data_IF_673615910336
#
_entry.id   IF_673615910336
#
_cell.length_a   1.000
_cell.length_b   1.000
_cell.length_c   1.000
_cell.angle_alpha   90.00
_cell.angle_beta   90.00
_cell.angle_gamma   90.00
#
_symmetry.space_group_name_H-M   'P 1'
#
loop_
_entity.id
_entity.type
_entity.pdbx_description
1 polymer ?
#
# COMPACT_ATOMS: atom_id res chain seq x y z
N UNK A 1 20.01 -21.20 0.47
CA UNK A 1 18.70 -21.21 0.82
C UNK A 1 17.46 -20.67 -0.58
N UNK A 2 16.59 -21.93 -1.41
CA UNK A 2 16.22 -21.63 -2.30
C UNK A 2 15.02 -20.73 -1.76
N UNK A 3 14.07 -19.70 -2.17
CA UNK A 3 12.84 -19.04 -2.42
C UNK A 3 11.97 -19.45 -3.50
N UNK A 4 11.45 -20.94 -3.01
CA UNK A 4 10.45 -21.15 -3.98
C UNK A 4 9.06 -20.61 -3.69
N UNK A 5 8.16 -20.54 -4.94
CA UNK A 5 6.70 -20.47 -4.59
C UNK A 5 5.79 -20.44 -3.58
N UNK A 6 6.19 -21.87 -3.38
CA UNK A 6 5.49 -22.77 -1.97
C UNK A 6 5.92 -21.97 -1.05
N UNK A 7 7.25 -22.52 -0.86
CA UNK A 7 7.94 -21.51 0.59
C UNK A 7 7.76 -19.96 1.01
N UNK A 8 7.82 -19.33 -0.27
CA UNK A 8 6.94 -17.63 -0.01
C UNK A 8 5.94 -17.66 0.23
N UNK A 9 5.33 -18.32 0.19
CA UNK A 9 3.74 -18.30 0.10
C UNK A 9 2.46 -19.15 1.87
N UNK A 10 4.00 -19.97 1.93
CA UNK A 10 3.77 -20.60 3.15
C UNK A 10 2.95 -19.88 4.34
N UNK A 11 2.11 -20.36 4.45
CA UNK A 11 0.72 -19.44 5.93
C UNK A 11 1.72 -19.65 7.30
N UNK A 12 1.45 -18.72 7.81
CA UNK A 12 2.30 -18.57 8.84
C UNK A 12 1.82 -19.05 10.10
N UNK A 13 1.16 -20.16 10.22
CA UNK A 13 0.67 -20.85 11.36
C UNK A 13 1.57 -22.59 10.83
N UNK A 14 1.75 -22.76 9.56
CA UNK A 14 2.80 -23.53 9.36
C UNK A 14 4.33 -23.25 9.50
N UNK A 15 4.77 -22.25 9.89
CA UNK A 15 6.03 -22.23 9.96
C UNK A 15 5.97 -22.51 11.87
N UNK A 16 7.11 -23.69 12.22
CA UNK A 16 7.53 -23.70 13.20
C UNK A 16 7.59 -22.69 14.27
N UNK A 17 7.89 -23.14 15.68
CA UNK A 17 7.91 -22.28 16.35
C UNK A 17 9.95 -22.06 16.15
N UNK A 18 10.33 -23.27 16.01
CA UNK A 18 12.01 -23.36 16.22
C UNK A 18 12.47 -22.34 14.81
N UNK A 19 11.36 -22.90 14.18
CA UNK A 19 12.13 -22.39 12.32
C UNK A 19 11.83 -20.82 13.23
N UNK A 20 11.07 -20.10 13.24
CA UNK A 20 10.53 -18.69 13.82
C UNK A 20 11.71 -18.46 14.77
N UNK A 21 12.24 -19.15 15.12
CA UNK A 21 13.45 -18.67 16.19
C UNK A 21 14.63 -18.91 15.60
N UNK A 22 14.89 -19.36 15.33
CA UNK A 22 16.10 -19.65 14.50
C UNK A 22 16.51 -18.73 13.27
N UNK A 23 15.49 -18.01 12.68
CA UNK A 23 15.22 -16.76 12.06
C UNK A 23 15.99 -15.52 12.81
N UNK A 24 14.78 -15.04 13.93
CA UNK A 24 15.22 -14.15 14.97
C UNK A 24 16.55 -14.29 15.39
N UNK A 25 17.17 -15.65 15.94
CA UNK A 25 18.49 -15.52 16.21
C UNK A 25 19.80 -15.66 15.34
N UNK A 26 19.04 -15.76 14.10
CA UNK A 26 20.24 -15.43 13.00
C UNK A 26 20.52 -14.36 12.50
N UNK A 27 19.48 -13.28 12.35
CA UNK A 27 19.06 -11.59 12.46
C UNK A 27 19.59 -11.23 13.66
N UNK A 28 19.87 -11.47 15.01
CA UNK A 28 20.26 -11.12 16.02
C UNK A 28 21.62 -11.14 16.06
N UNK A 29 22.24 -11.84 15.21
CA UNK A 29 23.81 -12.12 15.11
C UNK A 29 24.03 -11.08 13.91
N UNK A 30 23.43 -10.30 13.10
CA UNK A 30 23.76 -9.58 12.30
C UNK A 30 24.89 -8.41 12.64
N UNK A 31 26.14 -8.31 11.57
CA UNK A 31 26.47 -6.66 11.79
C UNK A 31 26.08 -5.59 11.14
N UNK A 32 24.83 -5.82 10.53
CA UNK A 32 24.65 -4.66 9.60
C UNK A 32 22.83 -3.64 10.54
N UNK A 33 23.05 -4.12 11.84
CA UNK A 33 21.59 -3.46 12.13
C UNK A 33 21.77 -2.02 12.48
N UNK A 34 21.09 -1.57 12.43
CA UNK A 34 21.03 0.25 12.11
C UNK A 34 20.27 0.94 13.65
N UNK A 35 21.24 2.02 13.87
CA UNK A 35 21.17 2.65 14.95
C UNK A 35 19.53 3.58 15.17
N UNK A 36 19.12 3.85 14.04
CA UNK A 36 18.01 4.92 14.16
C UNK A 36 16.88 4.50 13.19
N UNK A 37 17.25 3.63 12.31
CA UNK A 37 16.08 3.11 11.11
C UNK A 37 15.31 2.08 11.81
N UNK A 38 13.94 1.88 11.52
CA UNK A 38 13.16 1.16 11.78
C UNK A 38 13.49 -0.19 10.71
N UNK A 39 13.71 -1.14 11.76
CA UNK A 39 13.96 -2.34 11.00
C UNK A 39 13.40 -3.74 11.86
N UNK A 40 13.07 -4.57 11.03
CA UNK A 40 12.37 -5.98 11.72
C UNK A 40 13.37 -6.82 12.52
N UNK A 41 12.32 -7.24 13.01
CA UNK A 41 12.85 -8.40 14.07
C UNK A 41 13.51 -10.22 12.92
N UNK A 42 12.83 -10.01 11.85
CA UNK A 42 13.58 -10.75 11.20
C UNK A 42 12.93 -10.71 9.98
N UNK A 43 13.50 -11.62 9.08
CA UNK A 43 13.05 -11.18 7.50
C UNK A 43 13.00 -9.63 6.71
N UNK A 44 12.20 -10.05 5.31
CA UNK A 44 12.01 -8.24 4.83
C UNK A 44 10.94 -7.40 5.29
N UNK A 45 11.83 -6.23 5.39
CA UNK A 45 11.15 -5.37 5.50
C UNK A 45 11.11 -4.22 3.91
N UNK A 46 9.62 -3.92 3.69
CA UNK A 46 9.68 -3.23 2.31
C UNK A 46 9.08 -1.71 3.08
N UNK A 47 7.86 -1.66 2.39
CA UNK A 47 7.06 -0.19 2.28
C UNK A 47 6.59 -0.01 3.54
N UNK A 48 6.80 1.60 4.23
CA UNK A 48 5.77 1.83 5.10
C UNK A 48 4.68 2.44 4.81
N UNK A 49 3.82 1.62 5.88
CA UNK A 49 2.31 2.38 5.31
C UNK A 49 1.59 2.71 7.32
N UNK A 50 0.72 2.87 6.22
CA UNK A 50 -0.72 3.59 7.41
C UNK A 50 0.15 4.38 8.56
N UNK A 51 0.97 5.21 8.30
CA UNK A 51 1.53 6.30 8.94
C UNK A 51 0.58 7.19 9.23
N UNK A 52 0.31 7.46 10.66
CA UNK A 52 -1.01 8.07 11.22
C UNK A 52 -0.68 8.92 12.88
N UNK A 53 -1.22 9.72 13.25
CA UNK A 53 -1.33 9.69 14.69
C UNK A 53 -2.70 9.79 15.22
N UNK A 54 -2.49 8.55 16.14
CA UNK A 54 -3.94 7.77 17.17
C UNK A 54 -3.62 7.81 18.30
N UNK A 55 -4.42 7.81 19.24
CA UNK A 55 -4.49 8.11 20.37
C UNK A 55 -3.47 8.46 21.39
N UNK A 56 -3.12 9.44 20.98
CA UNK A 56 -1.73 9.85 21.31
C UNK A 56 -0.16 9.68 21.12
N UNK A 57 -0.26 8.85 20.07
CA UNK A 57 1.24 8.07 19.42
C UNK A 57 1.12 8.39 17.41
N UNK A 58 2.32 8.66 17.22
CA UNK A 58 2.59 8.10 16.16
C UNK A 58 2.45 6.75 15.99
N UNK A 59 1.86 6.22 14.69
CA UNK A 59 1.61 5.33 14.35
C UNK A 59 2.37 4.92 12.98
N UNK A 60 3.51 3.73 12.80
CA UNK A 60 3.78 3.16 11.31
C UNK A 60 3.46 2.25 11.71
N UNK A 61 2.86 1.13 10.36
CA UNK A 61 3.22 0.13 9.75
C UNK A 61 4.26 -0.09 8.76
N UNK A 62 5.07 -1.29 8.72
CA UNK A 62 5.86 -1.52 7.65
C UNK A 62 5.20 -2.56 6.92
N UNK A 63 5.51 -3.15 5.94
CA UNK A 63 5.21 -4.40 5.06
C UNK A 63 6.08 -5.86 5.48
N UNK A 64 6.50 -6.83 5.83
CA UNK A 64 6.63 -7.42 6.70
C UNK A 64 6.22 -8.92 6.29
N UNK A 65 8.05 -9.61 5.66
CA UNK A 65 7.81 -10.99 5.33
C UNK A 65 8.88 -11.58 6.03
N UNK A 66 8.67 -12.02 7.17
CA UNK A 66 9.14 -12.38 8.26
C UNK A 66 9.98 -13.49 8.70
N UNK A 67 10.31 -14.34 7.46
CA UNK A 67 10.58 -15.88 7.64
C UNK A 67 12.16 -15.65 6.34
N UNK A 68 12.34 -14.30 5.85
CA UNK A 68 13.63 -14.75 5.24
C UNK A 68 13.57 -13.21 4.19
N UNK A 69 14.74 -13.19 3.78
CA UNK A 69 15.14 -11.63 2.91
C UNK A 69 14.29 -11.68 0.96
N UNK A 70 13.82 -12.19 1.54
CA UNK A 70 12.64 -13.01 -0.07
C UNK A 70 11.49 -12.34 0.09
N UNK A 71 10.70 -11.21 -1.05
CA UNK A 71 9.57 -10.79 -1.25
C UNK A 71 8.51 -12.11 -1.20
N UNK A 72 7.29 -12.51 -0.23
CA UNK A 72 6.61 -13.63 0.11
C UNK A 72 4.88 -13.44 0.81
N UNK A 73 4.63 -14.29 1.47
CA UNK A 73 3.44 -14.04 2.09
C UNK A 73 3.18 -12.80 3.41
N UNK A 74 3.23 -11.43 2.65
CA UNK A 74 3.36 -9.97 3.43
C UNK A 74 2.11 -10.05 4.41
N UNK A 75 2.47 -9.29 6.12
CA UNK A 75 2.01 -8.51 6.79
C UNK A 75 1.87 -7.59 6.82
N UNK A 76 1.51 -6.55 7.68
CA UNK A 76 1.47 -5.10 8.16
C UNK A 76 2.11 -5.34 10.38
N UNK A 77 3.26 -4.73 10.34
CA UNK A 77 4.21 -4.79 11.45
C UNK A 77 3.64 -3.55 12.04
N UNK A 78 3.00 -3.16 13.22
CA UNK A 78 3.12 -1.96 14.03
C UNK A 78 3.94 -1.43 14.49
N UNK A 79 4.74 -0.22 14.26
CA UNK A 79 5.31 0.51 15.35
C UNK A 79 4.74 1.63 15.64
N UNK A 80 4.86 1.88 16.99
CA UNK A 80 4.68 3.06 17.68
C UNK A 80 5.75 4.15 18.22
N UNK A 81 5.40 5.14 18.35
CA UNK A 81 6.65 6.54 18.66
C UNK A 81 5.90 7.58 19.04
N UNK A 82 6.26 8.35 20.10
CA UNK A 82 5.64 9.27 21.09
C UNK A 82 6.59 11.01 20.51
N UNK A 83 7.66 11.11 19.65
CA UNK A 83 8.95 11.61 19.60
C UNK A 83 9.09 11.68 18.07
N UNK A 84 9.00 10.78 17.18
CA UNK A 84 8.80 10.72 15.47
C UNK A 84 10.06 10.26 15.34
N UNK A 85 11.25 9.55 16.59
CA UNK A 85 12.97 9.55 16.46
C UNK A 85 12.77 8.02 17.05
N UNK A 86 12.00 7.73 18.33
CA UNK A 86 11.97 6.23 18.62
C UNK A 86 10.69 5.85 18.25
N UNK A 87 11.01 4.85 17.60
CA UNK A 87 9.82 3.62 17.09
C UNK A 87 10.06 2.18 18.22
N UNK A 88 9.10 1.53 18.42
CA UNK A 88 8.46 0.60 18.89
C UNK A 88 7.94 -0.57 18.43
N UNK A 89 8.07 -1.20 18.23
CA UNK A 89 7.03 -2.71 17.69
C UNK A 89 6.16 -2.91 18.63
N UNK A 90 5.00 -3.13 18.21
CA UNK A 90 4.01 -2.94 19.63
C UNK A 90 3.47 -4.81 19.79
N UNK A 91 3.95 -5.83 18.65
CA UNK A 91 3.63 -6.74 18.38
C UNK A 91 2.28 -7.25 17.97
N UNK A 92 1.71 -5.86 17.60
CA UNK A 92 0.22 -5.48 16.86
C UNK A 92 0.60 -6.04 15.33
N UNK A 93 0.05 -6.98 14.62
CA UNK A 93 0.13 -7.34 13.24
C UNK A 93 -1.04 -7.74 12.19
N UNK A 94 -0.98 -7.11 11.54
CA UNK A 94 -2.38 -7.38 10.04
C UNK A 94 -2.03 -8.27 9.34
N UNK A 95 -1.95 -9.41 9.43
CA UNK A 95 -1.86 -10.74 8.87
C UNK A 95 -2.36 -10.95 7.90
N UNK A 96 -2.20 -11.84 6.61
CA UNK A 96 -2.91 -11.87 5.32
C UNK A 96 -4.12 -13.65 5.65
N UNK A 97 -4.89 -13.33 6.52
CA UNK A 97 -5.87 -14.51 7.13
C UNK A 97 -6.89 -14.67 6.68
N UNK A 98 -7.24 -13.70 5.73
CA UNK A 98 -8.95 -13.66 4.51
C UNK A 98 -8.91 -14.42 3.42
N UNK A 99 -9.58 -14.23 2.90
CA UNK A 99 -9.89 -14.98 1.72
C UNK A 99 -9.46 -13.59 0.70
N UNK A 100 -10.09 -12.28 1.39
CA UNK A 100 -9.40 -11.26 0.89
C UNK A 100 -7.88 -10.51 0.71
N UNK A 101 -7.58 -11.29 1.20
CA UNK A 101 -5.91 -11.10 1.37
C UNK A 101 -4.78 -12.36 1.37
N UNK A 102 -5.26 -13.44 1.17
CA UNK A 102 -4.66 -14.52 1.69
C UNK A 102 -3.40 -15.06 0.75
N UNK A 103 -3.14 -13.60 -0.14
CA UNK A 103 -1.63 -13.86 -0.65
C UNK A 103 -0.98 -13.08 -0.50
N UNK A 104 -1.17 -12.11 0.71
CA UNK A 104 -0.52 -10.78 1.36
C UNK A 104 -1.36 -9.15 1.49
N UNK A 105 -1.10 -9.06 3.02
CA UNK A 105 -1.19 -7.88 3.20
C UNK A 105 -0.65 -6.69 1.98
N UNK A 106 -1.04 -6.24 1.01
CA UNK A 106 0.26 -4.88 0.26
C UNK A 106 0.00 -3.66 0.72
N UNK A 107 0.66 -2.84 0.11
CA UNK A 107 0.66 -1.89 0.46
C UNK A 107 -0.57 -0.75 0.59
N UNK A 108 -0.67 0.27 1.64
CA UNK A 108 -1.91 1.30 1.92
C UNK A 108 -1.77 2.21 2.33
N UNK A 109 -3.03 2.84 3.27
CA UNK A 109 -2.65 3.96 4.21
C UNK A 109 -3.59 3.88 5.42
N UNK A 110 -3.73 4.55 6.27
CA UNK A 110 -4.49 4.75 7.70
C UNK A 110 -5.51 6.14 7.43
N UNK A 111 -6.31 5.84 8.23
CA UNK A 111 -6.86 7.52 8.50
C UNK A 111 -8.30 7.22 9.83
N UNK A 112 -8.13 8.21 10.61
CA UNK A 112 -8.72 8.14 11.89
C UNK A 112 -10.69 8.43 11.64
N UNK A 113 -11.05 7.22 12.01
CA UNK A 113 -12.50 7.66 12.15
C UNK A 113 -13.21 7.07 13.52
N UNK A 114 -13.75 8.39 13.97
CA UNK A 114 -13.99 8.10 15.48
C UNK A 114 -12.51 7.98 16.23
N UNK A 115 -13.17 6.70 17.03
CA UNK A 115 -12.40 6.27 18.38
C UNK A 115 -11.36 5.33 17.64
N UNK A 116 -11.44 4.81 15.95
CA UNK A 116 -11.04 3.72 15.65
C UNK A 116 -9.90 4.25 14.50
N UNK A 117 -9.08 3.26 14.34
CA UNK A 117 -7.84 3.85 12.92
C UNK A 117 -8.41 2.78 12.05
N UNK A 118 -8.83 3.12 10.86
CA UNK A 118 -9.33 2.25 9.51
C UNK A 118 -7.70 2.46 8.73
N UNK A 119 -7.53 0.97 8.82
CA UNK A 119 -6.32 0.43 7.52
C UNK A 119 -7.11 0.31 5.98
N UNK A 120 -5.97 1.13 5.36
CA UNK A 120 -6.74 1.05 4.15
C UNK A 120 -5.97 0.33 3.07
N UNK A 121 -5.94 -1.33 2.23
CA UNK A 121 -4.68 -1.62 2.16
C UNK A 121 -5.02 -2.59 0.62
N UNK A 122 -4.07 -2.87 0.37
CA UNK A 122 -4.07 -3.83 -0.84
C UNK A 122 -4.01 -5.70 -0.29
N UNK A 123 -5.86 -6.20 -0.79
CA UNK A 123 -5.32 -7.38 -0.29
C UNK A 123 -4.89 -7.97 -1.22
N UNK A 124 -3.71 -8.64 -1.79
CA UNK A 124 -3.38 -9.56 -2.76
C UNK A 124 -3.73 -11.10 -2.91
N UNK A 125 -4.65 -11.82 -3.71
CA UNK A 125 -5.07 -12.77 -3.90
C UNK A 125 -4.72 -13.47 -5.02
N UNK A 126 -4.55 -14.69 -5.25
CA UNK A 126 -4.08 -15.61 -6.49
C UNK A 126 -5.08 -16.90 -6.90
N UNK A 127 -5.22 -16.86 -8.14
CA UNK A 127 -6.03 -17.70 -7.77
C UNK A 127 -5.41 -19.27 -8.27
N UNK A 128 -5.80 -20.14 -8.56
CA UNK A 128 -5.26 -21.50 -9.14
C UNK A 128 -4.16 -21.30 -10.83
N UNK A 129 -4.55 -20.76 -11.51
CA UNK A 129 -3.28 -20.26 -12.46
C UNK A 129 -2.62 -19.63 -12.30
N UNK A 130 -2.50 -18.66 -10.84
CA UNK A 130 -1.74 -17.56 -10.30
C UNK A 130 -2.06 -16.20 -10.75
N UNK A 131 -2.84 -16.22 -11.01
CA UNK A 131 -3.84 -14.87 -12.12
C UNK A 131 -3.86 -13.91 -10.59
N UNK A 132 -2.99 -12.49 -10.74
CA UNK A 132 -3.52 -11.35 -9.31
C UNK A 132 -5.23 -11.01 -9.39
N UNK A 133 -5.18 -11.21 -8.36
CA UNK A 133 -6.77 -10.48 -8.21
C UNK A 133 -6.40 -9.04 -6.74
N UNK A 134 -6.41 -7.84 -7.12
CA UNK A 134 -5.78 -7.03 -6.48
C UNK A 134 -7.33 -6.40 -5.29
N UNK A 135 -7.56 -6.45 -4.60
CA UNK A 135 -8.71 -5.93 -3.78
C UNK A 135 -8.03 -4.77 -2.92
N UNK A 136 -8.61 -3.78 -3.08
CA UNK A 136 -8.75 -2.71 -1.80
C UNK A 136 -9.91 -3.11 -0.72
N UNK A 137 -9.11 -3.59 0.39
CA UNK A 137 -9.84 -3.67 1.52
C UNK A 137 -9.44 -3.12 2.92
N UNK A 138 -10.50 -2.93 3.91
CA UNK A 138 -9.80 -2.53 5.22
C UNK A 138 -10.05 -3.22 6.19
N UNK A 139 -9.45 -2.54 7.46
CA UNK A 139 -9.45 -3.24 8.77
C UNK A 139 -9.77 -1.79 9.60
N UNK A 140 -10.09 -2.41 10.98
CA UNK A 140 -10.62 -1.48 11.73
C UNK A 140 -9.30 -1.93 12.93
N UNK A 141 -8.66 -0.70 13.14
CA UNK A 141 -7.77 -0.96 14.51
C UNK A 141 -8.40 0.15 15.81
N UNK A 142 -8.69 -0.64 16.97
CA UNK A 142 -8.67 -0.13 18.10
C UNK A 142 -7.66 0.49 18.90
N UNK A 143 -7.90 1.16 19.97
CA UNK A 143 -6.55 1.80 20.59
C UNK A 143 -5.70 0.45 21.62
N UNK A 144 -6.46 -0.13 21.83
CA UNK A 144 -5.66 -1.35 22.06
C UNK A 144 -4.85 -2.34 21.31
N UNK A 145 -4.88 -1.98 19.96
CA UNK A 145 -4.59 -2.67 18.84
C UNK A 145 -5.71 -3.96 18.38
N UNK A 146 -6.66 -4.00 18.96
CA UNK A 146 -7.07 -5.36 18.16
C UNK A 146 -7.71 -4.99 16.82
N UNK A 147 -7.26 -5.71 15.64
CA UNK A 147 -7.85 -5.49 14.23
C UNK A 147 -8.99 -6.14 13.70
N UNK A 148 -10.41 -5.56 13.37
CA UNK A 148 -11.55 -6.59 13.14
C UNK A 148 -11.11 -5.90 11.57
N UNK A 149 -11.20 -6.63 10.84
CA UNK A 149 -11.35 -7.11 9.17
C UNK A 149 -12.40 -6.64 8.21
N UNK A 150 -12.64 -5.59 7.67
CA UNK A 150 -13.96 -5.57 6.76
C UNK A 150 -14.51 -6.48 5.83
N UNK A 151 -14.93 -7.56 5.85
CA UNK A 151 -15.14 -8.49 5.41
C UNK A 151 -16.48 -8.21 3.73
N UNK A 152 -15.60 -6.94 3.04
CA UNK A 152 -16.21 -6.37 2.05
C UNK A 152 -14.67 -6.20 0.82
N UNK A 153 -15.00 -6.48 -0.39
CA UNK A 153 -14.21 -5.80 -1.36
C UNK A 153 -14.82 -3.84 -1.57
N UNK A 154 -13.46 -3.17 -0.69
CA UNK A 154 -14.21 -1.53 -1.22
C UNK A 154 -14.02 -1.25 -2.25
N UNK A 155 -12.52 -1.65 -2.98
CA UNK A 155 -12.41 -1.18 -4.56
C UNK A 155 -12.26 -2.51 -5.50
N UNK A 156 -12.80 -3.17 -6.02
CA UNK A 156 -11.88 -4.09 -6.95
C UNK A 156 -11.73 -3.35 -7.86
N UNK A 157 -10.96 -4.41 -8.71
CA UNK A 157 -10.17 -4.01 -10.18
C UNK A 157 -10.52 -3.54 -11.05
N UNK A 158 -10.25 -2.56 -11.45
CA UNK A 158 -11.40 -1.81 -12.85
C UNK A 158 -11.06 -2.60 -13.90
N UNK A 159 -12.25 -3.21 -14.92
CA UNK A 159 -11.69 -3.81 -15.97
C UNK A 159 -10.73 -3.15 -16.96
N UNK A 160 -10.66 -1.68 -17.06
CA UNK A 160 -9.83 -1.31 -17.84
C UNK A 160 -7.90 -1.45 -17.33
N UNK A 161 -8.05 -1.82 -16.28
CA UNK A 161 -6.98 -1.86 -15.74
C UNK A 161 -6.25 -4.04 -15.40
N UNK A 162 -5.07 -3.63 -15.54
CA UNK A 162 -4.10 -5.11 -15.23
C UNK A 162 -4.34 -5.33 -13.82
N UNK A 163 -3.96 -6.86 -13.60
CA UNK A 163 -3.71 -7.43 -11.90
C UNK A 163 -2.55 -6.31 -11.08
N UNK A 164 -2.16 -4.76 -11.63
CA UNK A 164 -1.43 -3.87 -11.07
C UNK A 164 -2.02 -2.80 -10.86
N UNK A 165 -3.25 -3.05 -9.82
CA UNK A 165 -3.94 -2.07 -9.57
C UNK A 165 -3.74 -2.51 -7.72
N UNK A 166 -3.37 -1.32 -6.82
CA UNK A 166 -2.84 -1.31 -5.79
C UNK A 166 -2.64 0.08 -4.82
N UNK A 167 -2.17 0.01 -3.56
CA UNK A 167 -1.62 1.27 -2.51
C UNK A 167 -2.55 2.14 -2.46
N UNK A 168 -3.98 2.17 -2.03
CA UNK A 168 -4.50 3.19 -1.56
C UNK A 168 -4.08 4.04 -0.62
N UNK A 169 -4.06 4.91 -0.81
CA UNK A 169 -3.84 6.23 -0.34
C UNK A 169 -5.55 7.08 0.02
N UNK A 170 -6.33 7.10 1.52
CA UNK A 170 -6.97 7.82 1.55
C UNK A 170 -6.62 9.17 2.16
N UNK A 171 -7.34 10.11 1.81
CA UNK A 171 -7.49 11.65 2.65
C UNK A 171 -8.79 12.15 2.58
N UNK A 172 -8.47 13.39 3.36
CA UNK A 172 -9.83 14.34 3.55
C UNK A 172 -9.28 15.35 3.13
N UNK A 173 -10.45 15.80 1.87
CA UNK A 173 -10.37 17.15 1.38
C UNK A 173 -11.70 18.16 1.30
N UNK A 174 -11.74 18.95 2.45
CA UNK A 174 -12.95 19.73 2.78
C UNK A 174 -13.88 19.37 3.23
N UNK A 175 -13.46 18.20 3.79
CA UNK A 175 -14.10 17.52 4.52
C UNK A 175 -15.01 16.29 4.00
N UNK A 176 -14.40 16.28 2.73
CA UNK A 176 -15.05 15.00 1.93
C UNK A 176 -14.03 13.83 1.49
N UNK A 177 -14.05 12.57 1.99
CA UNK A 177 -13.22 11.45 2.01
C UNK A 177 -13.18 11.03 0.28
N UNK A 178 -11.71 10.98 0.27
CA UNK A 178 -11.14 10.44 -0.93
C UNK A 178 -10.23 9.41 -1.20
N UNK A 179 -10.24 8.62 -1.80
CA UNK A 179 -9.13 7.83 -2.33
C UNK A 179 -8.40 7.72 -3.60
N UNK A 180 -7.03 7.73 -3.86
CA UNK A 180 -6.49 7.48 -4.62
C UNK A 180 -5.51 6.22 -4.73
N UNK A 181 -5.42 5.09 -5.97
CA UNK A 181 -4.89 4.04 -6.30
C UNK A 181 -4.11 4.26 -7.20
N UNK A 182 -2.93 3.30 -6.91
CA UNK A 182 -2.25 3.12 -8.13
C UNK A 182 -2.38 2.14 -8.93
N UNK A 183 -1.97 1.83 -10.39
CA UNK A 183 -2.43 1.22 -11.19
C UNK A 183 -1.62 1.15 -12.74
N UNK A 184 -1.73 -0.11 -13.14
CA UNK A 184 -1.44 -0.49 -14.83
C UNK A 184 -3.09 -0.40 -16.06
N UNK A 185 -2.96 0.53 -16.69
CA UNK A 185 -4.35 -0.07 -17.98
C UNK A 185 -3.54 -0.93 -18.79
N UNK A 186 -4.59 -1.69 -19.45
CA UNK A 186 -4.33 -2.54 -20.29
C UNK A 186 -3.02 -2.33 -21.44
N UNK A 187 -2.69 -0.93 -22.27
CA UNK A 187 -1.81 -0.70 -22.81
C UNK A 187 -0.11 -0.69 -22.22
N UNK A 188 -0.54 -1.45 -20.78
CA UNK A 188 0.96 -1.08 -19.92
C UNK A 188 1.39 0.26 -19.72
N UNK A 189 0.57 0.93 -19.32
CA UNK A 189 0.62 2.70 -19.20
C UNK A 189 0.12 2.88 -17.25
N UNK A 190 1.09 3.21 -16.90
CA UNK A 190 0.38 4.39 -15.44
C UNK A 190 -0.26 4.74 -15.15
N UNK A 191 -1.42 4.35 -14.20
CA UNK A 191 -2.38 5.91 -13.94
C UNK A 191 -2.63 5.73 -12.11
N UNK A 192 -3.19 6.82 -12.29
CA UNK A 192 -3.91 7.03 -10.69
C UNK A 192 -4.98 7.12 -10.84
N UNK A 193 -5.83 6.29 -10.00
CA UNK A 193 -7.56 5.99 -10.06
C UNK A 193 -7.50 7.55 -9.00
N UNK A 194 -8.65 8.46 -9.04
CA UNK A 194 -9.17 8.75 -7.60
C UNK A 194 -10.85 8.01 -7.76
N UNK A 195 -11.15 8.22 -6.63
CA UNK A 195 -12.60 7.48 -5.93
C UNK A 195 -12.77 8.81 -4.95
N UNK A 196 -14.03 8.22 -4.70
CA UNK A 196 -14.79 9.49 -4.07
C UNK A 196 -15.82 8.39 -2.81
N UNK A 197 -15.91 8.68 -1.27
CA UNK A 197 -16.71 7.78 -0.97
C UNK A 197 -17.35 8.34 -0.80
N UNK A 198 -18.80 7.75 -0.53
CA UNK A 198 -20.44 8.05 -1.06
C UNK A 198 -20.58 8.34 0.49
N UNK A 199 -21.88 9.15 0.82
CA UNK A 199 -22.30 9.53 1.55
C UNK A 199 -20.90 9.88 2.69
N UNK A 200 -19.61 10.37 1.96
CA UNK A 200 -18.96 10.35 3.63
C UNK A 200 -18.56 8.82 4.41
N UNK A 201 -19.03 8.10 3.96
CA UNK A 201 -19.08 6.28 3.78
C UNK A 201 -17.47 5.60 3.41
N UNK A 202 -16.44 5.40 3.83
CA UNK A 202 -15.36 4.58 4.23
C UNK A 202 -14.78 3.66 3.35
N UNK A 203 -16.16 2.95 3.70
CA UNK A 203 -16.77 1.27 2.65
C UNK A 203 -17.43 1.66 1.75
N UNK A 204 -17.78 2.48 0.89
CA UNK A 204 -18.38 2.72 0.00
C UNK A 204 -18.06 3.83 -0.97
N UNK A 205 -17.52 3.49 -2.10
CA UNK A 205 -16.78 4.28 -2.98
C UNK A 205 -16.92 4.18 -4.27
N UNK A 206 -16.93 5.85 -5.04
CA UNK A 206 -17.34 5.33 -6.12
C UNK A 206 -16.00 6.47 -7.44
N UNK A 207 -15.70 5.65 -8.31
CA UNK A 207 -14.67 6.31 -9.17
C UNK A 207 -15.14 7.59 -9.98
N UNK A 208 -14.24 8.50 -9.87
CA UNK A 208 -14.11 9.91 -10.11
C UNK A 208 -13.24 9.56 -11.96
N UNK A 209 -12.44 9.67 -11.64
CA UNK A 209 -11.39 9.49 -12.87
C UNK A 209 -10.22 9.27 -12.47
N UNK A 210 -8.82 9.46 -13.70
CA UNK A 210 -7.69 9.65 -13.42
C UNK A 210 -7.36 10.76 -13.26
N UNK A 211 -6.37 10.88 -12.18
CA UNK A 211 -5.55 12.19 -11.79
C UNK A 211 -4.87 12.50 -12.98
N UNK A 212 -4.71 13.98 -13.47
CA UNK A 212 -4.07 14.69 -14.83
C UNK A 212 -2.77 15.27 -14.02
N UNK A 213 -1.69 14.47 -14.13
CA UNK A 213 -0.42 14.86 -13.20
C UNK A 213 0.76 14.95 -13.89
N UNK A 214 0.74 14.36 -14.83
CA UNK A 214 1.70 14.53 -15.97
C UNK A 214 1.29 14.16 -18.05
N UNK A 215 2.19 14.86 -18.34
CA UNK A 215 1.96 14.72 -19.98
C UNK A 215 2.49 13.46 -20.83
N UNK A 216 2.96 12.99 -19.88
CA UNK A 216 3.79 11.56 -20.52
C UNK A 216 3.53 10.61 -19.38
N UNK A 217 2.80 9.42 -19.69
CA UNK A 217 2.34 8.27 -19.36
C UNK A 217 3.27 7.22 -20.08
N UNK A 218 4.81 7.33 -19.51
CA UNK A 218 5.95 6.65 -20.40
C UNK A 218 5.97 4.88 -18.45
N UNK A 219 5.49 5.64 -17.79
CA UNK A 219 6.01 4.59 -16.63
C UNK A 219 5.04 3.54 -16.95
N UNK A 220 5.65 2.22 -16.82
CA UNK A 220 4.86 0.95 -16.75
C UNK A 220 4.01 1.06 -15.67
N UNK A 221 3.80 1.39 -14.21
CA UNK A 221 2.70 1.19 -13.05
C UNK A 221 3.40 2.65 -12.22
N UNK A 222 2.19 3.23 -12.16
CA UNK A 222 2.43 3.99 -10.29
C UNK A 222 1.94 3.41 -9.16
N UNK A 223 3.20 3.56 -8.37
CA UNK A 223 2.94 2.68 -7.03
C UNK A 223 2.89 3.69 -6.10
N UNK A 224 2.53 3.14 -4.61
CA UNK A 224 2.32 3.81 -3.64
C UNK A 224 2.36 5.40 -4.03
N UNK A 225 0.95 5.67 -4.68
CA UNK A 225 0.64 7.17 -4.75
C UNK A 225 0.69 7.81 -3.17
N UNK A 226 1.13 8.80 -3.02
CA UNK A 226 0.83 10.16 -2.05
C UNK A 226 0.31 11.55 -2.43
N UNK A 227 -0.76 12.00 -1.93
CA UNK A 227 -1.56 12.77 -2.60
C UNK A 227 -1.37 13.89 -0.87
N UNK A 228 -0.90 14.66 -0.13
CA UNK A 228 -0.87 15.57 0.37
C UNK A 228 -1.53 17.19 -0.04
N UNK A 229 -1.35 17.60 1.07
CA UNK A 229 -1.80 19.23 1.15
C UNK A 229 -0.96 19.73 1.79
N UNK A 230 0.00 20.86 1.21
CA UNK A 230 0.86 22.03 2.04
C UNK A 230 0.02 23.20 1.73
N UNK A 231 -0.85 23.81 2.63
CA UNK A 231 -1.82 24.72 2.82
C UNK A 231 -2.70 23.86 1.51
N UNK A 232 -2.83 24.77 0.50
CA UNK A 232 -3.74 24.79 -0.15
C UNK A 232 -2.96 24.24 -1.84
N UNK A 233 -2.08 23.75 -1.36
CA UNK A 233 -1.02 23.35 -2.91
C UNK A 233 -0.95 22.07 -2.38
N UNK A 234 -1.84 21.52 -3.63
CA UNK A 234 -1.71 19.56 -3.55
C UNK A 234 -0.02 19.34 -4.26
N UNK A 235 0.52 18.24 -3.34
CA UNK A 235 1.70 18.01 -3.62
C UNK A 235 1.20 16.22 -3.90
N UNK A 236 1.68 15.51 -4.79
CA UNK A 236 1.58 14.27 -5.60
C UNK A 236 3.31 13.71 -5.42
N UNK A 237 3.42 12.33 -4.25
CA UNK A 237 4.28 12.03 -4.36
C UNK A 237 3.91 10.33 -4.81
N UNK A 238 5.03 9.69 -5.91
CA UNK A 238 4.86 8.48 -6.57
C UNK A 238 5.70 7.92 -7.07
N UNK A 239 6.00 6.20 -7.03
CA UNK A 239 6.80 5.63 -7.17
C UNK A 239 6.46 5.11 -8.47
N UNK A 240 7.25 4.89 -9.29
CA UNK A 240 7.27 4.84 -11.16
C UNK A 240 7.99 3.29 -11.01
N UNK A 241 7.70 2.68 -11.93
CA UNK A 241 8.54 1.82 -12.34
C UNK A 241 8.51 1.87 -13.73
N UNK A 242 9.89 1.66 -14.53
CA UNK A 242 9.93 1.72 -16.03
C UNK A 242 9.68 0.29 -16.44
N UNK A 243 9.12 -0.07 -17.38
CA UNK A 243 8.79 -1.22 -17.88
C UNK A 243 9.79 -2.08 -19.01
N UNK A 244 10.79 -1.09 -19.08
CA UNK A 244 12.19 -1.70 -19.53
C UNK A 244 12.93 -2.64 -19.04
N UNK A 245 12.77 -3.78 -18.68
CA UNK A 245 14.31 -4.74 -17.80
C UNK A 245 15.71 -4.09 -18.55
N UNK A 246 16.28 -3.37 -17.71
CA UNK A 246 17.10 -2.33 -18.70
C UNK A 246 18.63 -3.12 -18.41
N UNK A 247 18.16 -3.99 -19.81
CA UNK A 247 19.30 -4.76 -20.76
C UNK A 247 21.04 -4.23 -20.29
N UNK A 248 21.00 -3.26 -19.19
CA UNK A 248 22.43 -2.83 -18.56
C UNK A 248 22.99 -4.17 -17.96
N UNK A 249 23.91 -4.66 -17.86
CA UNK A 249 24.41 -5.26 -16.80
C UNK A 249 24.75 -5.03 -15.63
N UNK A 250 23.45 -4.42 -14.64
CA UNK A 250 23.64 -3.63 -13.53
C UNK A 250 24.09 -4.47 -12.44
N UNK A 251 25.07 -4.44 -11.20
CA UNK A 251 24.51 -5.23 -10.28
C UNK A 251 23.48 -5.80 -9.33
N UNK A 252 23.31 -6.89 -9.65
CA UNK A 252 21.99 -7.85 -9.06
C UNK A 252 21.69 -6.46 -7.54
N UNK A 253 22.30 -6.07 -7.06
CA UNK A 253 22.08 -4.91 -5.64
C UNK A 253 21.43 -3.64 -6.26
N UNK A 254 21.43 -3.08 -7.33
CA UNK A 254 20.94 -2.29 -8.26
C UNK A 254 19.51 -2.10 -8.45
N UNK A 255 18.96 -3.61 -8.65
CA UNK A 255 17.74 -4.02 -9.61
C UNK A 255 16.55 -3.89 -8.59
N UNK A 256 17.09 -3.24 -7.08
CA UNK A 256 15.57 -2.63 -6.48
C UNK A 256 15.79 -1.49 -6.49
N UNK A 257 16.47 -0.34 -7.08
CA UNK A 257 16.31 0.78 -7.01
C UNK A 257 15.53 1.28 -8.55
N UNK A 258 14.75 0.47 -8.78
CA UNK A 258 13.76 0.79 -10.11
C UNK A 258 12.15 1.37 -10.02
N UNK A 259 12.26 2.13 -8.63
CA UNK A 259 11.29 2.86 -7.91
C UNK A 259 12.31 4.39 -7.52
N UNK A 260 11.83 4.86 -8.86
CA UNK A 260 12.08 6.66 -8.79
C UNK A 260 11.20 7.36 -8.28
N UNK A 261 11.41 7.46 -6.88
CA UNK A 261 10.29 8.65 -6.02
C UNK A 261 10.43 9.67 -6.89
N UNK A 262 9.22 10.10 -7.47
CA UNK A 262 9.10 11.30 -7.75
C UNK A 262 8.39 12.57 -7.12
N UNK A 263 8.30 13.32 -6.50
CA UNK A 263 7.81 14.70 -5.75
C UNK A 263 7.16 15.61 -6.81
N UNK A 264 6.13 15.19 -7.25
CA UNK A 264 5.49 16.51 -8.24
C UNK A 264 4.69 17.51 -7.50
N UNK A 265 5.24 18.80 -7.64
CA UNK A 265 4.32 19.65 -6.48
C UNK A 265 3.42 20.22 -7.99
N UNK A 266 2.42 19.59 -7.64
CA UNK A 266 0.89 20.27 -8.58
C UNK A 266 0.77 21.59 -9.04
N UNK A 267 0.57 22.31 -9.73
CA UNK A 267 0.40 23.44 -9.97
C UNK A 267 -1.13 23.77 -8.98
N UNK A 268 -1.21 25.25 -8.54
CA UNK A 268 -2.95 25.30 -7.51
C UNK A 268 -3.47 24.78 -8.67
N UNK A 269 -4.15 23.88 -8.17
CA UNK A 269 -5.58 23.21 -9.30
C UNK A 269 -6.92 22.68 -8.18
N UNK A 270 -8.01 23.52 -8.27
CA UNK A 270 -9.21 22.70 -7.83
C UNK A 270 -8.99 20.76 -7.87
N UNK A 271 -9.43 20.14 -7.21
CA UNK A 271 -9.46 19.01 -7.32
C UNK A 271 -9.90 18.26 -8.51
N UNK A 272 -11.17 19.29 -8.96
CA UNK A 272 -11.46 19.17 -10.51
C UNK A 272 -11.11 18.99 -11.70
N UNK A 273 -10.05 20.16 -11.42
CA UNK A 273 -8.96 20.04 -12.23
C UNK A 273 -7.67 18.66 -12.51
N UNK A 274 -7.45 18.48 -11.25
CA UNK A 274 -6.90 17.40 -11.61
C UNK A 274 -7.23 15.89 -12.29
N UNK A 275 -8.66 16.15 -12.47
CA UNK A 275 -9.37 14.76 -13.27
C UNK A 275 -9.21 15.51 -15.14
N UNK A 276 -9.39 14.00 -15.99
CA UNK A 276 -9.58 14.55 -17.13
C UNK A 276 -10.92 14.74 -17.79
N UNK A 277 -11.15 15.30 -18.60
CA UNK A 277 -12.66 15.73 -19.03
C UNK A 277 -13.14 14.70 -19.11
N UNK A 278 -12.89 13.63 -18.89
CA UNK A 278 -13.94 12.24 -19.72
C UNK A 278 -14.79 11.79 -18.38
N UNK A 279 -16.64 12.96 -18.79
CA UNK A 279 -17.47 12.46 -18.33
C UNK A 279 -18.09 13.55 -17.29
N UNK A 280 -18.09 14.35 -18.28
CA UNK A 280 -19.79 15.00 -17.53
C UNK A 280 -21.06 13.73 -18.13
N UNK A 281 -21.69 13.46 -16.92
CA UNK A 281 -22.95 12.87 -17.16
C UNK A 281 -23.80 12.92 -18.10
N UNK A 282 -23.85 12.01 -19.66
CA UNK A 282 -25.20 12.11 -20.29
C UNK A 282 -26.58 12.41 -19.13
N UNK A 283 -26.58 13.72 -18.91
CA UNK A 283 -28.11 13.71 -18.41
C UNK A 283 -29.18 13.00 -20.02
N UNK A 284 -30.17 11.77 -19.44
CA UNK A 284 -30.66 11.43 -20.42
C UNK A 284 -32.08 12.74 -20.19
N UNK A 285 -32.18 13.43 -21.36
CA UNK A 285 -33.07 14.11 -21.51
C UNK A 285 -34.28 12.97 -22.18
N UNK A 286 -35.56 12.84 -21.18
CA UNK A 286 -36.40 12.32 -21.68
C UNK A 286 -37.22 12.72 -21.05
#
# INVERSE_FOLDING_TARGET
>A
MEWTTERRYRRYEDWTKEEKQAIQDHMAKSPWHTHYHVEPKAGLLNDPNGFSYFDGKWILFYQNFPFGAAHGLKSWVQTESEDLVHFKETGVTLLPDTDLDSHGAYSGSAMQFGDKLFLFYTGNVRDAEWVRHPYQVGALMDKDGKIEKIDKILIDQPADSTGHFRDPQIFNFKGQYYTIVGGQDLEKKGFIRLYKAVDNDYTNWVAVGDLDFANDRTAYMMECPNLVFVGDQPVLQICTRSGQALTQKRPKWLMYLNCIISTMVLKPMRLKDLMHPMDAPMLLAG
#
